data_IF_223085015996
#
_entry.id   IF_223085015996
#
_cell.length_a   1.000
_cell.length_b   1.000
_cell.length_c   1.000
_cell.angle_alpha   90.00
_cell.angle_beta   90.00
_cell.angle_gamma   90.00
#
_symmetry.space_group_name_H-M   'P 1'
#
loop_
_entity.id
_entity.type
_entity.pdbx_description
1 polymer ?
#
# COMPACT_ATOMS: atom_id res chain seq x y z
N UNK A 1 -25.24 -6.55 -17.87
CA UNK A 1 -23.96 -6.13 -17.99
C UNK A 1 -23.24 -7.56 -18.22
N UNK A 2 -22.52 -7.96 -19.56
CA UNK A 2 -21.37 -9.25 -19.39
C UNK A 2 -20.53 -9.34 -18.41
N UNK A 3 -20.18 -10.60 -18.20
CA UNK A 3 -18.85 -10.88 -17.06
C UNK A 3 -17.66 -10.28 -17.58
N UNK A 4 -17.24 -10.28 -18.95
CA UNK A 4 -16.17 -9.98 -19.60
C UNK A 4 -16.15 -8.42 -19.73
N UNK A 5 -17.43 -7.71 -19.68
CA UNK A 5 -17.18 -6.46 -19.79
C UNK A 5 -17.01 -5.54 -18.35
N UNK A 6 -17.11 -6.31 -17.32
CA UNK A 6 -16.50 -6.36 -15.98
C UNK A 6 -15.56 -6.03 -15.82
N UNK A 7 -14.67 -7.47 -16.48
CA UNK A 7 -13.07 -7.69 -16.08
C UNK A 7 -12.24 -7.08 -16.95
N UNK A 8 -12.98 -6.40 -17.86
CA UNK A 8 -12.04 -5.52 -18.79
C UNK A 8 -12.39 -3.74 -18.20
N UNK A 9 -13.11 -3.57 -17.73
CA UNK A 9 -13.57 -2.21 -16.69
C UNK A 9 -12.42 -3.08 -15.48
N UNK A 10 -12.19 -3.78 -15.12
CA UNK A 10 -11.52 -3.55 -13.73
C UNK A 10 -9.95 -3.72 -13.83
N UNK A 11 -9.58 -3.34 -15.24
CA UNK A 11 -8.07 -3.19 -15.37
C UNK A 11 -8.06 -1.56 -15.46
N UNK A 12 -7.24 -1.34 -14.31
CA UNK A 12 -6.96 0.05 -13.86
C UNK A 12 -5.89 0.12 -15.11
N UNK A 13 -5.88 1.48 -15.73
CA UNK A 13 -4.49 1.73 -16.60
C UNK A 13 -3.41 2.13 -15.55
N UNK A 14 -2.62 0.91 -15.18
CA UNK A 14 -1.47 0.68 -14.81
C UNK A 14 -0.52 1.64 -14.56
N UNK A 15 -0.33 2.07 -15.95
CA UNK A 15 0.35 2.76 -16.36
C UNK A 15 0.89 4.23 -15.94
N UNK A 16 -0.42 4.86 -15.52
CA UNK A 16 -0.08 6.33 -15.44
C UNK A 16 -0.02 6.34 -14.01
N UNK A 17 -0.73 5.58 -13.00
CA UNK A 17 -0.72 5.63 -11.41
C UNK A 17 0.89 4.96 -10.99
N UNK A 18 1.48 3.87 -11.85
CA UNK A 18 2.67 3.31 -11.24
C UNK A 18 3.66 4.64 -12.07
N UNK A 19 3.53 5.61 -13.03
CA UNK A 19 4.46 6.72 -13.25
C UNK A 19 4.59 7.72 -11.69
N UNK A 20 3.25 8.01 -11.18
CA UNK A 20 2.83 8.80 -10.04
C UNK A 20 3.72 8.31 -8.85
N UNK A 21 3.49 7.06 -8.71
CA UNK A 21 4.30 6.27 -7.21
C UNK A 21 5.59 5.93 -7.27
N UNK A 22 5.89 5.48 -8.83
CA UNK A 22 7.87 5.24 -8.68
C UNK A 22 8.33 6.45 -8.62
N UNK A 23 7.60 7.74 -9.06
CA UNK A 23 8.39 9.11 -8.74
C UNK A 23 8.22 9.65 -6.89
N UNK A 24 7.10 9.15 -6.23
CA UNK A 24 6.89 9.31 -4.77
C UNK A 24 8.53 8.25 -4.46
N UNK A 25 8.19 6.88 -4.65
CA UNK A 25 9.25 5.92 -4.08
C UNK A 25 11.10 6.35 -4.56
N UNK A 26 11.28 6.89 -5.66
CA UNK A 26 12.38 7.11 -5.86
C UNK A 26 13.03 7.96 -4.87
N UNK A 27 12.52 9.00 -3.79
CA UNK A 27 12.55 10.21 -3.60
C UNK A 27 12.62 9.54 -1.67
N UNK A 28 12.73 8.04 -1.52
CA UNK A 28 12.73 7.34 -0.38
C UNK A 28 14.09 7.10 -0.19
N UNK A 29 14.97 7.67 0.51
CA UNK A 29 16.89 7.66 0.68
C UNK A 29 16.65 6.85 1.99
N UNK A 30 16.86 5.57 2.04
CA UNK A 30 17.55 4.86 3.01
C UNK A 30 16.61 4.14 3.98
N UNK A 31 15.95 3.21 3.89
CA UNK A 31 15.95 2.42 4.71
C UNK A 31 16.55 1.37 5.36
N UNK A 32 16.30 0.65 6.40
CA UNK A 32 16.82 -0.63 6.09
C UNK A 32 15.98 -1.66 5.82
N UNK A 33 16.00 -2.13 4.51
CA UNK A 33 15.08 -3.63 3.85
C UNK A 33 15.06 -4.55 4.88
N UNK A 34 13.67 -4.72 5.50
CA UNK A 34 13.98 -6.07 6.34
C UNK A 34 13.58 -7.41 5.82
N UNK A 35 13.00 -7.45 5.13
CA UNK A 35 11.72 -9.09 4.04
C UNK A 35 12.40 -8.87 3.14
N UNK A 36 12.58 -9.95 2.69
CA UNK A 36 12.59 -10.52 0.75
C UNK A 36 11.39 -10.51 0.86
N UNK A 37 11.48 -10.70 -0.81
CA UNK A 37 9.84 -10.92 -1.59
C UNK A 37 9.32 -11.80 -0.40
N UNK A 38 9.93 -13.38 -0.75
CA UNK A 38 9.11 -14.46 -0.07
C UNK A 38 8.80 -14.19 1.30
N UNK A 39 9.45 -13.50 2.27
CA UNK A 39 8.93 -12.90 3.44
C UNK A 39 7.43 -12.90 3.46
N UNK A 40 7.96 -11.38 2.87
CA UNK A 40 6.21 -10.83 2.47
C UNK A 40 5.35 -11.77 2.31
N UNK A 41 5.35 -12.25 0.68
CA UNK A 41 4.40 -13.04 0.74
C UNK A 41 3.82 -14.24 1.42
N UNK A 42 4.94 -14.81 2.51
CA UNK A 42 4.35 -15.63 3.70
C UNK A 42 3.90 -14.93 4.32
N UNK A 43 4.26 -13.76 5.24
CA UNK A 43 3.48 -13.13 6.09
C UNK A 43 2.56 -12.66 5.69
N UNK A 44 1.89 -12.37 4.45
CA UNK A 44 0.82 -11.61 4.44
C UNK A 44 -0.60 -13.11 3.90
N UNK A 45 0.31 -14.19 3.53
CA UNK A 45 -0.41 -16.06 3.38
C UNK A 45 -0.86 -16.21 4.93
N UNK A 46 0.02 -15.92 5.94
CA UNK A 46 -0.32 -16.30 7.07
C UNK A 46 -0.86 -15.56 8.02
N UNK A 47 -1.04 -13.79 7.68
CA UNK A 47 -1.92 -12.87 8.50
C UNK A 47 -3.50 -13.39 7.91
N UNK A 48 -3.36 -13.82 7.18
CA UNK A 48 -4.73 -13.78 6.14
C UNK A 48 -5.33 -14.81 6.33
N UNK A 49 -4.60 -16.02 6.82
CA UNK A 49 -4.99 -17.48 7.39
C UNK A 49 -5.07 -18.51 5.59
N UNK A 50 -4.51 -18.18 5.07
CA UNK A 50 -3.96 -18.43 3.70
C UNK A 50 -5.46 -17.97 2.22
N UNK A 51 -5.67 -16.70 3.22
CA UNK A 51 -6.85 -16.68 2.29
C UNK A 51 -6.63 -15.46 0.83
N UNK A 52 -4.94 -14.71 1.33
CA UNK A 52 -4.60 -14.06 0.50
C UNK A 52 -3.30 -14.81 -0.06
N UNK A 53 -2.97 -15.09 -1.30
CA UNK A 53 -2.12 -15.57 -1.82
C UNK A 53 -1.41 -14.83 -2.82
N UNK A 54 -0.62 -14.19 -2.26
CA UNK A 54 0.04 -13.18 -3.72
C UNK A 54 0.96 -14.17 -4.70
N UNK A 55 1.28 -14.21 -5.84
CA UNK A 55 1.55 -14.89 -7.24
C UNK A 55 1.70 -13.90 -7.95
N UNK A 56 1.40 -13.15 -8.24
CA UNK A 56 1.56 -12.20 -9.49
C UNK A 56 2.88 -11.04 -8.86
N UNK A 57 3.47 -11.11 -8.68
CA UNK A 57 4.93 -10.33 -7.93
C UNK A 57 6.24 -9.84 -8.66
N UNK A 58 6.53 -9.00 -8.47
CA UNK A 58 7.97 -8.93 -9.62
C UNK A 58 9.01 -7.65 -8.61
N UNK A 59 10.32 -7.82 -8.94
CA UNK A 59 10.99 -7.14 -8.57
C UNK A 59 11.63 -6.21 -9.78
N UNK A 60 11.79 -4.94 -9.52
CA UNK A 60 12.02 -4.48 -10.98
C UNK A 60 13.41 -3.04 -10.43
N UNK A 61 14.76 -3.80 -10.38
CA UNK A 61 15.15 -3.02 -9.86
C UNK A 61 15.25 -1.71 -10.93
N UNK A 62 15.90 -0.66 -10.84
CA UNK A 62 16.51 0.08 -11.67
C UNK A 62 17.85 0.13 -12.21
N UNK A 63 17.90 0.46 -13.60
CA UNK A 63 18.36 -0.35 -14.65
C UNK A 63 19.87 0.77 -14.52
N UNK A 64 19.52 1.85 -13.87
CA UNK A 64 20.70 2.74 -13.74
C UNK A 64 20.96 3.46 -11.66
N UNK A 65 20.46 2.72 -11.37
CA UNK A 65 20.41 2.88 -9.58
C UNK A 65 21.23 2.12 -8.63
N UNK A 66 21.69 2.41 -7.59
CA UNK A 66 22.53 2.29 -6.82
C UNK A 66 22.25 1.07 -5.74
N UNK A 67 21.83 -0.41 -6.48
CA UNK A 67 21.01 -1.22 -6.46
C UNK A 67 19.59 -1.35 -5.31
N UNK A 68 19.28 -0.75 -5.98
CA UNK A 68 17.32 -0.14 -5.19
C UNK A 68 16.81 -0.56 -6.59
N UNK A 69 15.07 -0.77 -5.63
CA UNK A 69 14.37 -1.18 -6.68
C UNK A 69 12.56 -0.81 -6.60
N UNK A 70 11.96 -1.27 -6.90
CA UNK A 70 10.57 -1.14 -6.79
C UNK A 70 10.13 -2.93 -6.74
N UNK A 71 9.77 -3.52 -5.48
CA UNK A 71 8.35 -4.14 -5.34
C UNK A 71 7.06 -3.89 -5.83
N UNK A 72 6.84 -5.23 -6.90
CA UNK A 72 5.08 -4.41 -7.15
C UNK A 72 4.39 -6.25 -6.78
N UNK A 73 3.12 -5.90 -6.40
CA UNK A 73 2.54 -7.12 -5.99
C UNK A 73 0.89 -6.47 -7.00
N UNK A 74 0.53 -7.78 -7.59
CA UNK A 74 -1.26 -7.40 -7.63
C UNK A 74 -1.68 -8.46 -6.55
N UNK A 75 -2.66 -8.55 -6.36
CA UNK A 75 -3.74 -9.39 -5.91
C UNK A 75 -5.39 -8.93 -6.56
N UNK A 76 -6.10 -9.60 -6.48
CA UNK A 76 -7.63 -9.16 -6.88
C UNK A 76 -8.05 -7.74 -7.18
N UNK A 77 -6.66 -7.38 -8.06
CA UNK A 77 -7.29 -5.78 -8.81
C UNK A 77 -6.33 -5.15 -7.37
N UNK A 78 -5.57 -4.95 -6.62
CA UNK A 78 -5.33 -4.21 -5.23
C UNK A 78 -3.78 -4.79 -5.77
N UNK A 79 -3.35 -3.11 -5.78
CA UNK A 79 -1.71 -2.78 -6.21
C UNK A 79 -0.56 -3.06 -5.09
N UNK A 80 -0.15 -3.79 -4.45
CA UNK A 80 0.88 -3.55 -3.35
C UNK A 80 1.81 -2.99 -4.03
N UNK A 81 2.57 -1.95 -3.46
CA UNK A 81 4.08 -1.79 -3.59
C UNK A 81 4.88 -1.23 -2.13
N UNK A 82 6.46 -1.89 -2.59
CA UNK A 82 6.91 -1.65 -1.36
C UNK A 82 8.60 -1.02 -2.07
N UNK A 83 9.50 -0.30 -1.60
CA UNK A 83 10.59 -0.09 -2.02
C UNK A 83 11.85 -1.09 -2.05
N UNK A 84 12.26 -1.21 -3.05
CA UNK A 84 13.81 -2.62 -3.09
C UNK A 84 14.75 -2.02 -2.54
N UNK A 85 15.12 -2.40 -1.65
CA UNK A 85 16.50 -1.57 -1.02
C UNK A 85 17.81 -2.48 -1.15
N UNK A 86 19.09 -1.83 -1.14
CA UNK A 86 20.04 -2.02 -1.83
C UNK A 86 20.71 -3.60 -1.38
N UNK A 87 20.37 -3.76 -0.25
CA UNK A 87 20.44 -5.44 0.23
C UNK A 87 19.59 -6.41 -0.54
N UNK A 88 18.94 -6.36 -1.27
CA UNK A 88 17.76 -6.70 -2.09
C UNK A 88 16.34 -7.41 -0.92
N UNK A 89 16.18 -6.18 0.22
CA UNK A 89 15.31 -6.39 1.16
C UNK A 89 14.36 -5.45 0.83
N UNK A 90 12.73 -5.53 0.97
CA UNK A 90 11.66 -4.91 0.60
C UNK A 90 12.06 -3.73 2.27
N UNK A 91 11.48 -2.65 1.96
CA UNK A 91 10.95 -1.26 3.14
C UNK A 91 10.28 -2.29 3.85
N UNK A 92 10.05 -1.42 4.94
CA UNK A 92 9.26 -1.19 5.75
C UNK A 92 7.96 -0.48 5.33
N UNK A 93 8.22 0.77 4.21
CA UNK A 93 7.21 1.85 3.39
C UNK A 93 6.44 0.71 2.39
N UNK A 94 5.07 0.60 2.89
CA UNK A 94 4.62 0.42 1.79
C UNK A 94 3.14 0.85 1.27
N UNK A 95 2.67 1.00 0.20
CA UNK A 95 1.72 1.68 -0.95
C UNK A 95 0.88 0.50 -1.09
N UNK A 96 -0.52 0.73 -1.27
CA UNK A 96 -1.70 -0.14 -1.30
C UNK A 96 -2.62 0.73 -2.32
N UNK A 97 -2.88 0.28 -3.72
CA UNK A 97 -3.86 0.78 -4.66
C UNK A 97 -5.06 0.04 -4.88
N UNK A 98 -5.85 0.86 -5.20
CA UNK A 98 -7.12 -0.09 -5.49
C UNK A 98 -7.74 0.79 -5.83
N UNK A 99 -9.25 0.38 -6.80
CA UNK A 99 -10.39 1.34 -7.78
C UNK A 99 -10.76 1.84 -6.31
N UNK A 100 -11.70 3.55 -6.64
CA UNK A 100 -12.79 4.16 -6.20
C UNK A 100 -13.93 2.80 -5.35
N UNK A 101 -14.31 2.95 -4.03
CA UNK A 101 -15.66 2.28 -3.49
C UNK A 101 -17.07 2.23 -4.63
N UNK A 102 -17.35 2.94 -5.56
CA UNK A 102 -18.30 3.11 -6.55
C UNK A 102 -18.10 1.80 -7.62
N UNK A 103 -16.72 0.97 -7.32
CA UNK A 103 -16.94 -0.11 -8.32
C UNK A 103 -16.00 -1.05 -7.45
N UNK A 104 -16.14 -1.13 -6.34
CA UNK A 104 -16.10 -2.34 -5.15
C UNK A 104 -17.10 -2.91 -4.49
N UNK A 105 -17.21 -4.18 -4.64
CA UNK A 105 -18.70 -4.43 -4.02
C UNK A 105 -17.74 -4.71 -2.54
N UNK A 106 -18.81 -4.87 -1.74
CA UNK A 106 -18.30 -5.34 -0.09
C UNK A 106 -17.44 -6.24 0.51
N UNK A 107 -17.53 -7.06 -0.61
CA UNK A 107 -16.60 -7.97 -0.41
C UNK A 107 -15.04 -7.65 -0.79
N UNK A 108 -14.50 -6.92 -1.83
CA UNK A 108 -14.11 -6.24 -2.61
C UNK A 108 -13.17 -5.15 -1.02
N UNK A 109 -14.75 -4.50 -0.66
CA UNK A 109 -14.31 -3.40 0.60
C UNK A 109 -13.68 -4.03 2.25
N UNK A 110 -14.30 -4.95 2.66
CA UNK A 110 -13.49 -5.76 3.23
C UNK A 110 -12.13 -6.36 2.66
N UNK A 111 -11.89 -6.53 1.76
CA UNK A 111 -10.68 -7.16 1.35
C UNK A 111 -9.58 -6.41 1.70
N UNK A 112 -9.82 -4.79 1.28
CA UNK A 112 -9.01 -3.38 1.33
C UNK A 112 -8.36 -3.15 2.65
N UNK A 113 -9.77 -3.19 3.36
CA UNK A 113 -9.58 -3.32 4.70
C UNK A 113 -8.78 -3.89 5.69
N UNK A 114 -8.99 -5.25 5.62
CA UNK A 114 -8.10 -6.43 5.62
C UNK A 114 -6.76 -5.97 5.63
N UNK A 115 -6.60 -5.87 4.19
CA UNK A 115 -5.17 -5.46 3.77
C UNK A 115 -4.05 -4.63 4.19
N UNK A 116 -5.35 -3.76 4.58
CA UNK A 116 -4.28 -2.20 4.88
C UNK A 116 -3.84 -2.78 6.83
N UNK A 117 -4.70 -3.67 7.16
CA UNK A 117 -4.28 -3.73 8.58
C UNK A 117 -2.86 -4.63 8.75
N UNK A 118 -3.26 -5.74 7.44
CA UNK A 118 -1.79 -6.64 7.33
C UNK A 118 -0.65 -6.06 7.02
N UNK A 119 -0.74 -5.10 6.45
CA UNK A 119 0.16 -4.25 5.94
C UNK A 119 1.07 -3.34 7.01
N UNK A 120 -0.09 -2.84 8.26
CA UNK A 120 0.42 -2.31 9.09
C UNK A 120 1.49 -3.19 10.05
N UNK A 121 0.32 -4.37 10.17
CA UNK A 121 1.45 -5.18 10.99
C UNK A 121 3.08 -5.50 10.22
N UNK A 122 2.86 -5.91 8.80
CA UNK A 122 3.90 -6.53 8.47
C UNK A 122 5.10 -4.61 8.95
N UNK A 123 4.24 -3.70 8.32
CA UNK A 123 5.26 -2.56 8.67
C UNK A 123 5.91 -2.01 10.44
N UNK A 124 4.49 -2.25 10.88
CA UNK A 124 5.32 -2.37 12.76
C UNK A 124 4.86 -3.57 13.20
N UNK A 125 5.68 -4.76 13.58
CA UNK A 125 5.12 -6.01 14.08
C UNK A 125 4.77 -5.31 16.12
N UNK A 126 5.08 -4.46 16.03
CA UNK A 126 4.86 -4.54 17.91
C UNK A 126 3.53 -3.69 18.03
N UNK A 127 2.93 -3.51 17.13
CA UNK A 127 1.03 -3.09 17.39
C UNK A 127 0.79 -4.26 17.65
N UNK A 128 -0.56 -4.30 18.78
CA UNK A 128 -1.33 -4.85 19.08
C UNK A 128 -2.70 -5.09 17.69
N UNK A 129 -3.45 -6.44 17.37
CA UNK A 129 -4.33 -6.18 16.28
C UNK A 129 -5.35 -5.64 17.00
N UNK A 130 -5.75 -4.90 18.42
CA UNK A 130 -6.43 -3.82 18.74
C UNK A 130 -5.66 -2.40 18.26
N UNK A 131 -4.89 -2.13 18.30
CA UNK A 131 -4.19 -1.01 18.17
C UNK A 131 -4.11 -0.79 16.52
N UNK A 132 -3.85 -1.68 16.03
CA UNK A 132 -4.03 -1.96 14.56
C UNK A 132 -5.61 -1.12 13.84
N UNK A 133 -7.00 -1.96 14.43
CA UNK A 133 -7.80 -1.90 14.13
C UNK A 133 -8.17 -0.29 14.88
N UNK A 134 -7.66 0.04 15.72
CA UNK A 134 -8.43 1.66 16.19
C UNK A 134 -7.39 2.65 14.86
N UNK A 135 -6.26 2.55 14.56
CA UNK A 135 -5.74 3.14 13.77
C UNK A 135 -6.44 3.12 12.50
N UNK A 136 -6.65 2.21 11.80
CA UNK A 136 -7.87 1.70 10.31
C UNK A 136 -8.89 2.33 10.46
N UNK A 137 -9.79 2.15 11.78
CA UNK A 137 -11.42 2.22 11.82
C UNK A 137 -11.76 4.01 12.38
N UNK A 138 -10.93 4.10 13.64
CA UNK A 138 -11.10 5.28 13.95
C UNK A 138 -10.16 6.59 13.63
N UNK A 139 -8.63 6.37 13.32
CA UNK A 139 -7.50 7.41 12.97
C UNK A 139 -7.96 7.78 11.59
N UNK A 140 -7.75 6.59 11.05
CA UNK A 140 -7.70 6.92 9.31
C UNK A 140 -9.27 6.77 9.14
N UNK A 141 -10.11 6.94 9.81
CA UNK A 141 -11.48 6.50 10.00
C UNK A 141 -12.15 6.01 8.32
N UNK A 142 -11.59 4.89 8.49
CA UNK A 142 -11.52 3.92 7.11
C UNK A 142 -13.00 4.18 6.28
N UNK A 143 -14.28 3.93 6.89
CA UNK A 143 -15.71 4.23 6.57
C UNK A 143 -16.15 5.65 6.08
N UNK A 144 -15.70 6.79 6.96
CA UNK A 144 -15.18 8.11 5.98
C UNK A 144 -14.86 8.32 5.11
N UNK A 145 -13.81 7.74 5.20
CA UNK A 145 -12.84 8.21 3.83
C UNK A 145 -13.43 7.39 2.51
N UNK A 146 -14.12 5.85 2.87
CA UNK A 146 -14.61 5.69 1.46
C UNK A 146 -15.88 5.97 1.60
N UNK A 147 -16.35 6.36 2.07
CA UNK A 147 -17.90 7.47 1.73
C UNK A 147 -17.74 8.46 1.27
N UNK A 148 -16.45 9.27 1.34
CA UNK A 148 -16.09 11.17 1.11
C UNK A 148 -15.36 10.46 0.15
N UNK A 149 -14.49 10.10 0.73
CA UNK A 149 -12.77 9.87 -0.69
C UNK A 149 -11.54 11.08 -0.05
N UNK A 150 -12.19 11.60 1.29
CA UNK A 150 -11.47 12.44 2.06
C UNK A 150 -10.08 11.86 2.41
N UNK A 151 -8.70 12.96 2.53
CA UNK A 151 -7.39 11.99 2.89
C UNK A 151 -7.43 12.11 4.10
N UNK A 152 -7.32 11.44 5.20
CA UNK A 152 -6.92 10.71 6.41
C UNK A 152 -5.57 10.82 6.67
N UNK A 153 -5.08 11.14 7.59
CA UNK A 153 -3.56 10.59 8.23
C UNK A 153 -3.27 10.81 9.70
N UNK A 154 -2.31 9.76 10.04
CA UNK A 154 -1.72 9.50 11.65
C UNK A 154 -0.60 9.22 11.42
N UNK A 155 0.05 10.00 12.76
CA UNK A 155 1.69 9.88 13.02
C UNK A 155 2.14 8.72 14.15
N UNK A 156 2.24 7.43 14.59
CA UNK A 156 1.87 6.73 15.50
C UNK A 156 3.06 5.89 15.59
N UNK A 157 3.88 5.51 16.40
CA UNK A 157 5.22 4.59 16.61
C UNK A 157 5.78 5.07 15.77
N UNK A 158 6.34 6.23 15.24
CA UNK A 158 7.44 6.67 14.51
C UNK A 158 6.87 6.26 12.72
N UNK A 159 6.04 5.92 12.87
CA UNK A 159 4.97 5.72 11.51
C UNK A 159 4.43 6.39 11.19
N UNK A 160 4.18 6.93 9.59
CA UNK A 160 3.32 8.05 9.47
C UNK A 160 1.71 6.97 8.01
N UNK A 161 0.77 6.96 7.85
CA UNK A 161 -0.43 6.74 8.25
C UNK A 161 -1.10 7.38 6.90
N UNK A 162 -1.11 7.26 6.12
CA UNK A 162 -2.54 8.00 5.27
C UNK A 162 -3.03 6.76 4.40
N UNK A 163 -4.49 7.17 4.27
CA UNK A 163 -5.75 6.82 3.35
C UNK A 163 -6.18 8.24 2.35
N UNK A 164 -6.71 7.80 1.48
CA UNK A 164 -6.90 8.94 0.69
C UNK A 164 -7.71 8.32 -0.87
N UNK A 165 -8.61 9.27 -1.41
CA UNK A 165 -9.23 9.30 -2.74
C UNK A 165 -8.26 9.96 -3.69
N UNK A 166 -8.09 9.12 -5.08
CA UNK A 166 -8.10 9.77 -6.06
C UNK A 166 -8.71 11.21 -5.99
N UNK A 167 -8.48 12.36 -6.03
CA UNK A 167 -9.40 13.11 -6.85
C UNK A 167 -9.76 13.30 -8.74
N UNK A 168 -10.97 13.61 -8.50
CA UNK A 168 -11.79 13.59 -9.84
C UNK A 168 -10.47 14.09 -10.89
N UNK A 169 -9.61 13.94 -12.30
CA UNK A 169 -10.76 12.38 -12.75
C UNK A 169 -9.88 11.39 -12.18
N UNK A 170 -9.12 11.00 -11.34
CA UNK A 170 -8.67 9.73 -11.19
C UNK A 170 -9.25 8.70 -9.89
N UNK A 171 -9.78 7.59 -10.41
CA UNK A 171 -10.84 7.13 -9.64
C UNK A 171 -9.99 6.29 -8.81
N UNK A 172 -9.26 6.44 -7.63
CA UNK A 172 -8.84 5.00 -6.80
C UNK A 172 -8.82 5.57 -5.39
N UNK A 173 -8.50 4.60 -4.56
CA UNK A 173 -7.93 4.80 -3.61
C UNK A 173 -6.44 4.02 -3.29
N UNK A 174 -5.97 5.09 -1.77
CA UNK A 174 -4.37 4.56 -2.04
C UNK A 174 -4.59 4.60 -0.50
N UNK A 175 -3.86 3.53 0.24
CA UNK A 175 -3.50 3.67 1.63
C UNK A 175 -1.85 3.66 1.07
N UNK A 176 -1.02 4.10 2.27
CA UNK A 176 0.31 4.28 2.27
C UNK A 176 0.73 4.35 3.71
N UNK A 177 2.06 3.90 4.08
CA UNK A 177 2.61 3.99 5.62
C UNK A 177 4.34 3.68 5.47
N UNK A 178 4.72 4.53 5.80
CA UNK A 178 5.98 4.95 5.70
C UNK A 178 6.79 5.68 7.54
N UNK A 179 7.86 5.66 6.96
CA UNK A 179 8.71 5.59 8.07
C UNK A 179 8.39 7.50 8.81
N UNK A 180 8.06 7.82 9.94
CA UNK A 180 7.52 9.49 10.16
C UNK A 180 8.87 10.41 9.44
N UNK A 181 10.21 10.06 10.12
CA UNK A 181 10.85 10.88 9.37
C UNK A 181 11.49 11.06 8.16
N UNK A 182 10.95 9.57 7.74
CA UNK A 182 11.19 9.62 5.79
C UNK A 182 10.30 10.22 5.26
N UNK A 183 8.46 10.28 5.95
CA UNK A 183 7.51 11.62 5.22
C UNK A 183 7.80 12.61 5.60
N UNK A 184 8.57 13.51 7.05
CA UNK A 184 8.66 14.46 7.24
C UNK A 184 9.54 15.22 6.23
N UNK A 185 10.89 14.59 6.00
CA UNK A 185 12.07 14.98 4.58
C UNK A 185 11.56 14.99 3.59
N UNK A 186 10.87 14.14 3.08
CA UNK A 186 9.90 13.94 1.55
C UNK A 186 8.97 15.12 1.65
N UNK A 187 8.11 15.68 2.61
CA UNK A 187 7.70 17.19 2.48
C UNK A 187 7.83 18.05 2.71
N UNK A 188 10.01 18.57 3.04
CA UNK A 188 10.42 19.59 3.84
C UNK A 188 10.59 19.86 5.26
N UNK A 189 9.56 19.25 6.24
CA UNK A 189 9.32 19.35 7.87
C UNK A 189 10.48 19.41 8.53
N UNK A 190 10.82 20.46 8.87
CA UNK A 190 11.90 20.41 9.94
C UNK A 190 11.53 19.74 11.07
N UNK A 191 12.60 19.14 11.41
CA UNK A 191 13.32 18.29 12.75
C UNK A 191 12.73 19.30 13.95
#
# INVERSE_FOLDING_TARGET
MNLQKRIKAYRIPIIGIIGLLVIWLLFFRSSSGTLSQEEFESMIKDLSNGKITITDSKLNQFDKGDGTGLFTANWNGFMITSKLEKNGKLSNTYSLITKQAGYMDEISLGQYHDLIQYLIRISNPDLSVNDVQLIVDNELNFNQQIMTGEKHTISKDNMYYQISGGGKPENFYSFMIMDENEYKRVNGIKQ
#
